data_IF_173348645879
#
_entry.id   IF_173348645879
#
_cell.length_a   1.000
_cell.length_b   1.000
_cell.length_c   1.000
_cell.angle_alpha   90.00
_cell.angle_beta   90.00
_cell.angle_gamma   90.00
#
_symmetry.space_group_name_H-M   'P 1'
#
loop_
_entity.id
_entity.type
_entity.pdbx_description
1 polymer ?
#
# COMPACT_ATOMS: atom_id res chain seq x y z
N UNK A 1 0.96 -34.69 39.16
CA UNK A 1 -0.63 -35.77 38.70
C UNK A 1 -0.78 -35.82 37.18
N UNK A 2 -0.83 -36.69 36.89
CA UNK A 2 -1.52 -36.82 35.02
C UNK A 2 -2.87 -36.74 35.30
N UNK A 3 -3.21 -35.56 34.73
CA UNK A 3 -4.96 -35.77 34.43
C UNK A 3 -5.34 -36.68 33.36
N UNK A 4 -5.52 -37.98 34.13
CA UNK A 4 -6.20 -39.06 32.48
C UNK A 4 -7.68 -38.52 32.02
N UNK A 5 -8.10 -37.98 31.37
CA UNK A 5 -8.95 -37.78 30.74
C UNK A 5 -10.17 -38.85 30.32
N UNK A 6 -10.89 -38.96 31.30
CA UNK A 6 -11.60 -40.60 31.72
C UNK A 6 -12.91 -41.04 30.33
N UNK A 7 -12.55 -39.85 29.35
CA UNK A 7 -13.57 -40.18 27.92
C UNK A 7 -12.94 -40.10 26.44
N UNK A 8 -12.77 -40.87 25.65
CA UNK A 8 -12.66 -41.10 24.57
C UNK A 8 -12.74 -39.65 23.51
N UNK A 9 -12.87 -38.67 23.29
CA UNK A 9 -12.92 -38.05 22.38
C UNK A 9 -13.66 -37.84 20.91
N UNK A 10 -15.06 -38.19 21.71
CA UNK A 10 -16.42 -38.41 20.20
C UNK A 10 -16.27 -37.51 19.26
N UNK A 11 -15.51 -37.75 18.11
CA UNK A 11 -15.58 -36.65 17.25
C UNK A 11 -17.01 -36.35 16.46
N UNK A 12 -17.77 -37.58 16.40
CA UNK A 12 -18.88 -37.60 15.53
C UNK A 12 -20.41 -36.91 16.46
N UNK A 13 -19.92 -36.79 17.55
CA UNK A 13 -21.01 -35.84 18.29
C UNK A 13 -20.57 -35.11 18.52
N UNK A 14 -19.35 -34.49 18.65
CA UNK A 14 -19.32 -32.68 18.20
C UNK A 14 -19.33 -31.91 17.04
N UNK A 15 -19.48 -33.23 16.36
CA UNK A 15 -19.64 -32.58 14.78
C UNK A 15 -21.22 -32.31 14.50
N UNK A 16 -21.79 -33.54 14.93
CA UNK A 16 -23.46 -33.20 15.31
C UNK A 16 -23.98 -31.94 16.40
N UNK A 17 -23.04 -31.69 17.06
CA UNK A 17 -23.17 -30.15 18.28
C UNK A 17 -23.06 -29.01 17.22
N UNK A 18 -22.09 -29.14 16.33
CA UNK A 18 -21.47 -28.18 15.61
C UNK A 18 -22.17 -27.50 14.44
N UNK A 19 -22.97 -28.74 14.48
CA UNK A 19 -23.77 -28.20 12.60
C UNK A 19 -25.30 -27.98 13.57
N UNK A 20 -25.79 -28.11 14.37
CA UNK A 20 -26.71 -27.93 15.35
C UNK A 20 -26.75 -26.41 15.81
N UNK A 21 -25.84 -26.07 16.05
CA UNK A 21 -24.84 -24.39 16.43
C UNK A 21 -25.03 -23.61 15.52
N UNK A 22 -24.77 -24.16 14.28
CA UNK A 22 -24.68 -23.61 12.63
C UNK A 22 -25.82 -23.13 12.42
N UNK A 23 -26.85 -24.27 12.34
CA UNK A 23 -28.05 -23.88 12.21
C UNK A 23 -28.98 -23.10 13.05
N UNK A 24 -28.49 -22.79 14.55
CA UNK A 24 -29.15 -22.14 14.96
C UNK A 24 -28.75 -20.39 14.79
N UNK A 25 -27.40 -20.65 15.07
CA UNK A 25 -26.31 -18.88 14.84
C UNK A 25 -27.40 -18.37 13.26
N UNK A 26 -27.70 -19.50 12.36
CA UNK A 26 -27.99 -19.12 11.16
C UNK A 26 -29.74 -18.92 11.41
N UNK A 27 -30.65 -19.22 11.86
CA UNK A 27 -31.63 -18.88 12.14
C UNK A 27 -31.67 -17.74 12.55
N UNK A 28 -31.16 -17.59 14.04
CA UNK A 28 -30.75 -15.88 14.61
C UNK A 28 -30.36 -15.00 13.64
N UNK A 29 -29.39 -15.29 12.26
CA UNK A 29 -29.40 -14.19 11.38
C UNK A 29 -30.08 -14.08 10.51
N UNK A 30 -30.44 -14.64 9.87
CA UNK A 30 -32.18 -14.67 9.29
C UNK A 30 -33.15 -13.97 10.14
N UNK A 31 -33.51 -13.64 11.16
CA UNK A 31 -34.20 -12.81 11.86
C UNK A 31 -33.81 -11.80 12.09
N UNK A 32 -32.19 -11.49 12.24
CA UNK A 32 -31.90 -10.44 12.77
C UNK A 32 -30.82 -9.83 11.73
N UNK A 33 -31.23 -8.57 11.23
CA UNK A 33 -30.95 -8.06 9.55
C UNK A 33 -29.44 -6.98 10.47
N UNK A 34 -28.25 -8.27 10.25
CA UNK A 34 -26.96 -7.15 10.56
C UNK A 34 -27.02 -6.18 9.43
N UNK A 35 -26.69 -5.00 9.95
CA UNK A 35 -25.83 -3.65 9.06
C UNK A 35 -25.06 -4.75 8.19
N UNK A 36 -25.33 -4.56 6.82
CA UNK A 36 -24.42 -4.69 5.93
C UNK A 36 -22.82 -4.13 6.14
N UNK A 37 -22.61 -3.23 6.97
CA UNK A 37 -21.11 -2.44 7.01
C UNK A 37 -20.12 -3.36 8.02
N UNK A 38 -20.68 -3.97 8.63
CA UNK A 38 -20.14 -4.22 9.90
C UNK A 38 -19.03 -5.99 9.39
N UNK A 39 -18.87 -6.59 8.25
CA UNK A 39 -18.34 -8.15 7.93
C UNK A 39 -17.14 -7.46 7.03
N UNK A 40 -17.00 -6.20 6.55
CA UNK A 40 -16.24 -5.88 5.61
C UNK A 40 -14.46 -6.16 6.78
N UNK A 41 -14.38 -5.98 7.87
CA UNK A 41 -13.15 -6.02 8.32
C UNK A 41 -12.79 -7.17 9.32
N UNK A 42 -12.98 -7.80 8.86
CA UNK A 42 -12.00 -9.41 9.00
C UNK A 42 -12.05 -10.12 8.07
N UNK A 43 -10.73 -10.41 7.63
CA UNK A 43 -10.68 -12.23 6.22
C UNK A 43 -10.38 -11.20 5.05
N UNK A 44 -9.26 -11.25 4.17
CA UNK A 44 -8.89 -11.35 3.45
C UNK A 44 -8.89 -12.52 2.16
N UNK A 45 -9.44 -12.44 0.89
CA UNK A 45 -9.28 -13.12 -0.29
C UNK A 45 -10.78 -14.23 -0.01
N UNK A 46 -10.81 -14.17 -1.93
CA UNK A 46 -11.57 -15.29 -2.34
C UNK A 46 -12.83 -15.77 -2.63
N UNK A 47 -13.61 -15.51 -3.92
CA UNK A 47 -14.76 -16.09 -4.23
C UNK A 47 -16.01 -15.84 -4.24
N UNK A 48 -16.69 -15.07 -4.66
CA UNK A 48 -18.31 -15.66 -4.81
C UNK A 48 -18.54 -14.25 -6.00
N UNK A 49 -18.41 -13.89 -6.99
CA UNK A 49 -19.15 -13.44 -8.30
C UNK A 49 -20.80 -14.77 -8.18
N UNK A 50 -21.39 -14.30 -7.94
CA UNK A 50 -22.74 -14.31 -7.68
C UNK A 50 -24.19 -13.81 -6.99
N UNK A 51 -24.95 -12.74 -8.22
CA UNK A 51 -26.09 -12.36 -7.53
C UNK A 51 -26.35 -11.56 -6.52
N UNK A 52 -26.22 -9.85 -6.67
CA UNK A 52 -27.03 -8.85 -6.22
C UNK A 52 -27.03 -8.07 -7.25
N UNK A 53 -27.33 -8.08 -8.48
CA UNK A 53 -27.94 -7.59 -9.54
C UNK A 53 -29.55 -7.58 -9.49
N UNK A 54 -30.15 -6.62 -8.73
CA UNK A 54 -31.35 -5.89 -8.71
C UNK A 54 -31.66 -5.26 -7.35
N UNK A 55 -31.23 -4.07 -6.96
CA UNK A 55 -31.72 -2.83 -6.12
C UNK A 55 -30.88 -2.01 -6.44
N UNK A 56 -30.77 -1.57 -7.85
CA UNK A 56 -30.14 0.02 -7.72
C UNK A 56 -31.54 1.00 -7.65
N UNK A 57 -31.61 1.78 -6.63
CA UNK A 57 -32.10 3.09 -6.57
C UNK A 57 -31.56 3.99 -7.65
N UNK A 58 -32.74 4.22 -8.57
CA UNK A 58 -32.59 5.39 -9.37
C UNK A 58 -31.59 6.78 -9.27
N UNK A 59 -30.58 6.26 -9.61
CA UNK A 59 -29.43 7.56 -9.81
C UNK A 59 -29.41 7.47 -11.41
N UNK A 60 -29.90 8.46 -11.60
CA UNK A 60 -30.04 8.75 -13.27
C UNK A 60 -28.79 8.23 -13.85
N UNK A 61 -28.94 8.12 -14.86
CA UNK A 61 -27.74 7.05 -15.93
C UNK A 61 -26.54 8.44 -16.27
N UNK A 62 -25.96 7.96 -15.22
CA UNK A 62 -24.11 9.03 -15.36
C UNK A 62 -23.80 9.00 -16.72
N UNK A 63 -23.55 9.77 -17.63
CA UNK A 63 -23.51 9.87 -19.07
C UNK A 63 -22.27 8.91 -19.02
N UNK A 64 -22.50 7.81 -19.60
CA UNK A 64 -20.67 6.90 -20.31
C UNK A 64 -19.61 7.69 -20.52
N UNK A 65 -18.37 7.68 -19.12
CA UNK A 65 -17.29 8.55 -19.83
C UNK A 65 -16.66 7.82 -20.79
N UNK A 66 -16.62 8.79 -21.71
CA UNK A 66 -15.65 8.32 -22.77
C UNK A 66 -14.52 7.30 -22.65
N UNK A 67 -14.55 6.42 -23.28
CA UNK A 67 -12.79 5.89 -22.45
C UNK A 67 -11.83 5.57 -23.92
N UNK A 68 -12.38 5.42 -25.62
CA UNK A 68 -11.38 5.65 -26.49
C UNK A 68 -10.61 6.40 -26.46
N UNK A 69 -9.66 6.75 -27.72
CA UNK A 69 -8.79 8.27 -27.79
C UNK A 69 -10.28 8.88 -28.79
N UNK A 70 -10.50 8.01 -29.71
CA UNK A 70 -11.27 8.98 -30.89
C UNK A 70 -13.04 9.04 -30.08
N UNK A 71 -13.65 8.55 -28.85
CA UNK A 71 -14.61 9.07 -28.38
C UNK A 71 -13.95 10.64 -27.50
N UNK A 72 -13.10 10.67 -27.24
CA UNK A 72 -12.54 11.95 -26.06
C UNK A 72 -11.99 12.89 -27.09
N UNK A 73 -11.60 12.34 -28.68
CA UNK A 73 -11.56 13.72 -29.52
C UNK A 73 -13.26 13.87 -29.89
N UNK A 74 -14.37 12.73 -30.16
CA UNK A 74 -15.65 14.00 -30.61
C UNK A 74 -16.23 14.24 -29.68
N UNK A 75 -15.93 14.31 -28.57
CA UNK A 75 -16.70 14.87 -27.50
C UNK A 75 -16.14 16.53 -26.94
N UNK A 76 -14.71 16.29 -27.71
CA UNK A 76 -13.77 17.52 -27.38
C UNK A 76 -14.79 18.49 -28.75
N UNK A 77 -14.90 17.70 -29.78
CA UNK A 77 -15.46 18.82 -30.46
C UNK A 77 -16.39 19.02 -30.46
N UNK A 78 -17.80 18.44 -29.85
CA UNK A 78 -18.99 18.91 -30.08
C UNK A 78 -18.95 19.79 -28.83
N UNK A 79 -18.32 20.41 -28.04
CA UNK A 79 -17.85 21.40 -27.43
C UNK A 79 -16.97 22.27 -28.09
N UNK A 80 -16.38 22.22 -29.43
CA UNK A 80 -16.06 23.02 -29.74
C UNK A 80 -16.80 23.61 -30.76
N UNK A 81 -17.64 24.85 -30.65
CA UNK A 81 -18.59 25.48 -31.17
C UNK A 81 -19.74 25.99 -30.29
N UNK A 82 -19.85 25.25 -29.37
CA UNK A 82 -21.37 25.67 -28.97
C UNK A 82 -20.93 26.99 -27.54
N UNK A 83 -22.02 27.57 -26.80
CA UNK A 83 -21.73 28.32 -25.57
C UNK A 83 -21.76 27.55 -24.87
N UNK A 84 -20.99 27.51 -23.63
CA UNK A 84 -20.21 26.79 -23.22
C UNK A 84 -20.84 27.51 -21.03
N UNK A 85 -21.38 26.80 -20.48
CA UNK A 85 -21.72 26.80 -19.12
C UNK A 85 -20.20 26.47 -18.66
N UNK A 86 -20.19 27.65 -17.42
CA UNK A 86 -19.18 26.79 -16.79
C UNK A 86 -18.44 25.72 -16.24
N UNK A 87 -19.57 24.73 -15.79
CA UNK A 87 -19.35 23.02 -16.27
C UNK A 87 -18.67 22.63 -17.19
N UNK A 88 -18.95 23.08 -18.10
CA UNK A 88 -19.07 22.45 -19.56
C UNK A 88 -17.12 23.11 -19.86
N UNK A 89 -17.16 24.67 -19.63
CA UNK A 89 -15.54 24.90 -19.90
C UNK A 89 -14.76 23.91 -18.99
N UNK A 90 -15.36 23.85 -17.46
CA UNK A 90 -14.08 22.84 -17.08
C UNK A 90 -13.68 21.64 -17.45
N UNK A 91 -15.27 20.62 -18.12
CA UNK A 91 -14.96 19.93 -18.88
C UNK A 91 -14.36 19.71 -20.03
N UNK A 92 -14.23 20.74 -21.01
CA UNK A 92 -13.93 20.85 -22.30
C UNK A 92 -11.95 20.82 -21.57
N UNK A 93 -11.56 21.95 -20.51
CA UNK A 93 -10.08 21.72 -20.30
C UNK A 93 -9.87 20.34 -20.00
N UNK A 94 -10.81 19.61 -19.37
CA UNK A 94 -10.45 18.42 -18.77
C UNK A 94 -10.04 16.93 -19.94
N UNK A 95 -10.89 17.39 -20.92
CA UNK A 95 -11.15 16.40 -22.11
C UNK A 95 -9.13 17.03 -22.86
N UNK A 96 -9.18 18.40 -23.19
CA UNK A 96 -8.14 18.92 -24.04
C UNK A 96 -7.12 18.12 -23.21
N UNK A 97 -6.96 18.28 -21.56
CA UNK A 97 -5.59 17.74 -21.21
C UNK A 97 -5.39 16.35 -20.76
N UNK A 98 -6.36 15.57 -20.86
CA UNK A 98 -6.60 14.10 -21.38
C UNK A 98 -6.10 13.81 -22.75
N UNK A 99 -6.48 14.34 -23.62
CA UNK A 99 -6.23 14.11 -25.18
C UNK A 99 -4.30 14.54 -25.52
N UNK A 100 -4.18 15.29 -24.56
CA UNK A 100 -2.49 15.81 -25.07
C UNK A 100 -2.00 14.42 -23.74
N UNK A 101 -2.19 14.66 -23.11
CA UNK A 101 -1.74 13.14 -21.97
C UNK A 101 -1.61 11.81 -22.53
N UNK A 102 -2.24 11.71 -23.70
CA UNK A 102 -2.21 10.31 -24.36
C UNK A 102 -1.65 10.43 -25.69
N UNK A 103 -1.52 11.40 -26.33
CA UNK A 103 -1.10 12.02 -27.51
C UNK A 103 0.69 11.51 -27.14
N UNK A 104 1.18 12.32 -25.92
CA UNK A 104 2.28 12.09 -25.34
C UNK A 104 2.82 11.33 -24.98
N UNK A 105 1.85 10.17 -24.36
CA UNK A 105 2.39 8.84 -24.08
C UNK A 105 2.59 7.84 -25.54
N UNK A 106 2.03 7.85 -26.55
CA UNK A 106 2.22 7.79 -27.36
C UNK A 106 3.32 8.01 -28.50
N UNK A 107 3.64 9.21 -28.32
CA UNK A 107 4.67 9.99 -29.13
C UNK A 107 6.04 9.27 -28.30
N UNK A 108 6.23 8.83 -26.84
CA UNK A 108 7.05 8.33 -26.19
C UNK A 108 7.57 6.76 -26.36
N UNK A 109 6.07 6.17 -26.58
CA UNK A 109 6.33 4.82 -27.07
C UNK A 109 6.45 4.20 -28.89
N UNK A 110 6.02 5.63 -29.57
CA UNK A 110 6.55 5.68 -30.83
C UNK A 110 8.20 5.82 -31.10
N UNK A 111 8.61 6.79 -30.35
CA UNK A 111 10.31 6.94 -30.25
C UNK A 111 10.83 5.71 -29.35
N UNK A 112 10.06 5.41 -28.51
CA UNK A 112 11.14 4.09 -27.62
C UNK A 112 11.03 2.60 -28.47
N UNK A 113 9.93 2.38 -30.14
CA UNK A 113 10.17 1.87 -30.66
C UNK A 113 11.27 1.76 -31.43
N UNK A 114 11.10 3.02 -31.87
CA UNK A 114 12.03 3.50 -33.79
C UNK A 114 13.69 3.55 -32.93
N UNK A 115 13.91 4.04 -31.19
CA UNK A 115 15.12 3.70 -30.47
C UNK A 115 15.16 2.45 -30.46
N UNK A 116 14.76 0.93 -30.34
CA UNK A 116 14.88 -0.26 -30.44
C UNK A 116 14.90 -0.89 -31.96
N UNK A 117 14.06 -0.42 -32.67
CA UNK A 117 14.83 -0.82 -34.30
C UNK A 117 15.84 -0.83 -34.72
N UNK A 118 16.37 0.77 -33.72
CA UNK A 118 17.61 1.50 -34.48
C UNK A 118 18.97 0.81 -33.90
N UNK A 119 18.71 0.25 -32.85
CA UNK A 119 19.51 -0.79 -31.93
C UNK A 119 19.42 -1.98 -32.29
N UNK A 120 18.64 -2.62 -32.69
CA UNK A 120 18.35 -4.10 -33.66
C UNK A 120 19.23 -3.79 -34.30
N UNK A 121 19.10 -2.70 -35.61
CA UNK A 121 19.56 -3.16 -36.71
C UNK A 121 21.34 -2.06 -36.71
N UNK A 122 21.89 -1.70 -35.61
CA UNK A 122 23.12 -1.55 -35.41
C UNK A 122 23.77 -2.97 -34.68
N UNK A 123 23.23 -3.72 -34.13
CA UNK A 123 23.23 -5.54 -33.90
C UNK A 123 23.29 -6.13 -34.65
N UNK A 124 22.81 -5.90 -35.90
CA UNK A 124 22.31 -6.64 -37.08
C UNK A 124 23.66 -6.40 -37.87
N UNK A 125 24.74 -4.91 -37.53
CA UNK A 125 25.60 -4.82 -38.73
C UNK A 125 26.83 -5.02 -38.38
N UNK A 126 26.91 -5.81 -36.95
CA UNK A 126 28.44 -5.68 -36.50
C UNK A 126 28.41 -7.42 -35.76
N UNK A 127 28.40 -8.37 -36.65
CA UNK A 127 28.72 -9.70 -36.62
C UNK A 127 28.60 -10.45 -38.07
N UNK A 128 29.98 -10.31 -38.37
CA UNK A 128 30.49 -11.23 -39.31
C UNK A 128 32.16 -11.59 -38.71
N UNK A 129 32.88 -13.11 -38.90
CA UNK A 129 33.92 -13.40 -39.16
C UNK A 129 34.22 -13.70 -37.36
N UNK A 130 34.45 -14.84 -36.71
CA UNK A 130 35.28 -15.66 -36.76
C UNK A 130 34.84 -17.24 -37.10
N UNK A 131 35.07 -17.89 -38.18
CA UNK A 131 36.26 -19.08 -38.62
C UNK A 131 36.56 -20.21 -38.12
N UNK A 132 35.98 -21.00 -38.14
CA UNK A 132 36.15 -22.57 -38.49
C UNK A 132 37.71 -22.79 -38.35
N UNK A 133 38.50 -23.94 -37.26
CA UNK A 133 38.85 -25.11 -37.66
C UNK A 133 39.67 -25.48 -36.76
N UNK A 134 39.94 -27.12 -36.67
CA UNK A 134 40.93 -27.68 -35.76
C UNK A 134 40.45 -28.46 -34.78
N UNK A 135 40.31 -29.87 -35.14
CA UNK A 135 41.08 -31.09 -34.52
C UNK A 135 40.54 -31.45 -33.46
N UNK A 136 40.34 -32.89 -33.23
CA UNK A 136 39.83 -33.93 -32.26
C UNK A 136 41.01 -34.83 -31.77
N UNK A 137 41.37 -34.87 -30.43
CA UNK A 137 42.07 -35.53 -29.75
C UNK A 137 40.94 -36.37 -29.27
N UNK A 138 41.09 -37.64 -28.76
CA UNK A 138 40.65 -39.10 -28.54
C UNK A 138 40.71 -38.55 -26.69
N UNK A 139 39.03 -38.76 -26.06
CA UNK A 139 38.79 -38.56 -25.18
C UNK A 139 39.43 -40.00 -23.99
N UNK A 140 40.14 -39.32 -22.95
CA UNK A 140 40.12 -40.68 -22.24
C UNK A 140 38.53 -40.13 -21.16
N UNK A 141 37.64 -41.27 -20.60
CA UNK A 141 36.66 -41.32 -19.94
C UNK A 141 36.57 -40.29 -18.61
N UNK A 142 36.60 -39.09 -18.31
CA UNK A 142 36.70 -38.47 -17.45
C UNK A 142 35.45 -38.67 -17.00
N UNK A 143 35.67 -39.04 -14.96
CA UNK A 143 34.67 -38.90 -14.02
C UNK A 143 33.27 -37.65 -14.11
N UNK A 144 32.42 -37.96 -14.10
CA UNK A 144 31.43 -36.91 -13.95
C UNK A 144 31.70 -36.14 -13.11
N UNK A 145 31.43 -34.96 -13.76
CA UNK A 145 31.89 -33.55 -12.57
C UNK A 145 30.33 -33.09 -12.34
N UNK A 146 30.25 -33.05 -10.58
CA UNK A 146 28.55 -32.42 -10.54
C UNK A 146 29.26 -31.13 -10.03
N UNK A 147 27.93 -30.23 -10.49
CA UNK A 147 27.79 -29.38 -9.58
C UNK A 147 27.72 -29.32 -8.20
N UNK A 148 27.78 -28.08 -7.73
CA UNK A 148 27.01 -27.62 -5.96
C UNK A 148 26.23 -28.35 -5.89
N UNK A 149 25.02 -28.21 -6.03
CA UNK A 149 23.66 -28.80 -6.99
C UNK A 149 23.42 -30.31 -6.73
N UNK A 150 24.67 -31.31 -6.96
CA UNK A 150 24.57 -32.28 -7.55
C UNK A 150 23.99 -33.08 -8.81
N UNK A 151 24.01 -31.83 -9.98
CA UNK A 151 23.68 -32.21 -11.47
C UNK A 151 24.97 -32.62 -12.04
N UNK A 152 24.92 -33.63 -12.85
CA UNK A 152 26.28 -33.74 -14.08
C UNK A 152 26.46 -32.58 -14.55
N UNK A 153 27.57 -31.98 -14.86
CA UNK A 153 27.80 -30.88 -15.85
C UNK A 153 29.46 -31.12 -17.20
N UNK A 154 28.70 -30.60 -18.24
CA UNK A 154 29.88 -31.41 -18.85
C UNK A 154 30.66 -30.23 -19.19
N UNK A 155 30.58 -28.70 -18.80
CA UNK A 155 31.16 -27.86 -18.63
C UNK A 155 32.24 -27.70 -17.59
N UNK A 156 33.48 -26.97 -17.93
CA UNK A 156 34.52 -26.74 -16.55
C UNK A 156 34.15 -25.78 -16.02
N UNK A 157 33.12 -25.08 -16.34
CA UNK A 157 32.53 -23.66 -15.46
C UNK A 157 31.17 -24.48 -15.11
N UNK A 158 30.84 -24.20 -13.57
CA UNK A 158 29.82 -23.98 -13.24
C UNK A 158 28.65 -22.73 -13.64
N UNK A 159 27.81 -22.17 -14.64
CA UNK A 159 26.95 -21.32 -14.31
C UNK A 159 25.41 -21.39 -13.50
N UNK A 160 25.64 -22.84 -12.43
CA UNK A 160 24.00 -22.47 -11.55
C UNK A 160 24.02 -21.38 -10.60
N UNK A 161 25.35 -20.37 -10.61
CA UNK A 161 25.24 -19.64 -9.76
C UNK A 161 24.94 -17.76 -10.48
N UNK A 162 25.00 -18.13 -11.74
CA UNK A 162 25.36 -17.09 -12.48
C UNK A 162 23.74 -16.55 -12.84
N UNK A 163 23.19 -17.51 -12.55
CA UNK A 163 21.26 -17.11 -12.83
C UNK A 163 20.63 -16.68 -11.26
N UNK A 164 20.94 -17.26 -10.22
CA UNK A 164 20.60 -17.10 -8.82
C UNK A 164 21.32 -16.11 -8.38
N UNK A 165 20.22 -14.44 -8.49
CA UNK A 165 21.00 -13.45 -8.17
C UNK A 165 20.57 -13.57 -6.64
N UNK A 166 21.32 -14.09 -5.59
CA UNK A 166 22.02 -13.63 -4.22
C UNK A 166 21.11 -12.27 -4.33
N UNK A 167 19.82 -12.74 -3.39
CA UNK A 167 19.04 -11.27 -3.47
C UNK A 167 19.82 -10.40 -2.15
N UNK A 168 20.30 -9.76 -2.76
CA UNK A 168 20.88 -8.76 -2.50
C UNK A 168 20.32 -7.92 -1.24
N UNK A 169 20.77 -8.16 0.01
CA UNK A 169 19.71 -7.78 1.07
C UNK A 169 19.80 -6.11 0.88
N UNK A 170 17.68 -6.05 0.97
CA UNK A 170 17.42 -4.54 0.12
C UNK A 170 18.30 -4.11 1.12
N UNK A 171 19.18 -2.87 0.77
CA UNK A 171 20.00 -1.94 1.14
C UNK A 171 19.04 -1.20 2.37
N UNK A 172 19.54 -0.95 4.02
CA UNK A 172 18.57 -0.34 4.82
C UNK A 172 18.32 0.98 4.39
N UNK A 173 17.08 1.08 4.63
CA UNK A 173 16.43 2.60 4.40
C UNK A 173 16.04 3.26 5.25
N UNK A 174 15.96 2.92 6.50
CA UNK A 174 15.73 3.71 8.05
C UNK A 174 16.62 4.67 7.95
N UNK A 175 16.46 5.97 7.92
CA UNK A 175 17.55 6.95 8.24
C UNK A 175 18.45 7.33 9.36
N UNK A 176 17.66 6.56 10.19
CA UNK A 176 17.90 6.22 12.04
C UNK A 176 19.71 5.36 11.55
N UNK A 177 18.92 4.22 11.12
CA UNK A 177 20.29 3.49 11.06
C UNK A 177 20.83 3.65 9.94
N UNK A 178 21.12 3.95 9.24
CA UNK A 178 21.81 5.06 8.45
C UNK A 178 22.68 5.99 8.78
N UNK A 179 22.69 6.85 9.57
CA UNK A 179 23.07 7.58 10.71
C UNK A 179 23.95 6.54 11.44
N UNK A 180 23.36 5.97 11.98
CA UNK A 180 24.12 5.35 13.04
C UNK A 180 25.50 4.29 12.20
N UNK A 181 25.15 4.02 11.63
CA UNK A 181 26.16 3.38 10.51
C UNK A 181 27.27 4.18 9.78
N UNK A 182 27.03 5.21 9.23
CA UNK A 182 27.98 6.36 9.28
C UNK A 182 28.56 6.83 10.74
N UNK A 183 28.39 6.70 11.67
CA UNK A 183 28.72 7.14 12.76
C UNK A 183 29.73 6.08 13.29
N UNK A 184 28.75 4.65 13.37
CA UNK A 184 30.04 3.50 13.38
C UNK A 184 31.61 3.61 12.68
N UNK A 185 31.22 3.75 11.07
CA UNK A 185 32.09 4.14 10.23
C UNK A 185 33.34 5.09 10.81
N UNK A 186 32.81 6.39 11.05
CA UNK A 186 34.01 7.06 11.05
C UNK A 186 34.15 6.72 12.62
N UNK A 187 33.56 6.20 13.29
CA UNK A 187 34.22 6.27 15.09
C UNK A 187 35.53 5.26 15.04
N UNK A 188 35.34 3.83 13.30
CA UNK A 188 36.36 3.19 13.44
C UNK A 188 37.41 3.81 12.69
N UNK A 189 37.08 4.53 12.23
CA UNK A 189 38.56 5.21 11.20
C UNK A 189 38.97 6.25 12.38
N UNK A 190 38.37 7.13 13.36
CA UNK A 190 39.15 7.65 14.53
C UNK A 190 39.58 6.82 15.44
N UNK A 191 38.81 5.64 15.43
CA UNK A 191 40.60 4.90 16.59
C UNK A 191 41.28 3.93 16.10
N UNK A 192 41.23 3.63 14.36
CA UNK A 192 42.48 3.44 13.35
C UNK A 192 43.68 4.98 13.67
N UNK A 193 42.86 5.88 13.39
CA UNK A 193 43.84 7.19 13.93
C UNK A 193 44.09 7.33 14.97
N UNK A 194 43.89 7.22 16.03
CA UNK A 194 44.16 6.73 17.12
C UNK A 194 45.11 5.98 17.83
N UNK A 195 45.15 4.55 17.10
CA UNK A 195 45.79 3.85 17.10
C UNK A 195 47.20 3.78 16.88
N UNK A 196 48.00 5.27 15.48
CA UNK A 196 48.81 5.12 15.01
C UNK A 196 49.05 4.60 13.63
N UNK A 197 48.10 3.79 13.09
CA UNK A 197 47.83 3.50 12.10
C UNK A 197 47.08 3.89 10.50
N UNK A 198 47.73 4.84 10.68
CA UNK A 198 47.30 6.35 9.45
C UNK A 198 47.18 5.81 8.45
N UNK A 199 48.70 5.15 7.79
CA UNK A 199 48.35 4.56 6.17
C UNK A 199 46.61 3.32 6.26
N UNK A 200 46.72 2.27 7.29
CA UNK A 200 45.37 1.74 6.85
C UNK A 200 44.49 2.52 7.07
N UNK A 201 44.21 3.84 7.92
CA UNK A 201 42.96 4.74 7.63
C UNK A 201 42.90 5.40 6.97
N UNK A 202 43.59 5.82 5.99
CA UNK A 202 43.49 6.45 4.74
C UNK A 202 43.42 5.61 3.78
N UNK A 203 43.74 4.61 3.54
CA UNK A 203 43.25 3.17 2.49
C UNK A 203 41.75 2.85 3.14
N UNK A 204 40.80 3.08 3.86
CA UNK A 204 39.97 2.64 4.06
C UNK A 204 39.07 3.92 3.84
N UNK A 205 39.74 4.80 4.35
CA UNK A 205 38.76 6.02 3.71
C UNK A 205 38.84 6.20 1.96
N UNK A 206 39.91 6.15 1.01
CA UNK A 206 39.90 6.06 0.14
C UNK A 206 39.19 4.61 -0.66
N UNK A 207 39.17 3.51 -0.23
CA UNK A 207 38.44 2.21 -0.37
C UNK A 207 37.08 3.08 -0.44
N UNK A 208 36.58 3.69 0.42
CA UNK A 208 35.02 3.96 0.91
C UNK A 208 34.77 5.11 -0.30
N UNK A 209 35.32 5.88 -0.52
CA UNK A 209 35.78 7.00 -1.77
C UNK A 209 35.34 6.05 -2.99
N UNK A 210 35.78 5.44 -3.36
CA UNK A 210 35.79 4.75 -4.68
C UNK A 210 34.67 3.92 -4.64
N UNK A 211 34.24 2.70 -3.46
CA UNK A 211 33.35 2.30 -3.95
C UNK A 211 31.63 3.04 -3.89
N UNK A 212 31.76 4.06 -2.87
CA UNK A 212 30.92 5.33 -3.65
C UNK A 212 30.76 6.07 -4.50
N UNK A 213 31.78 6.60 -5.11
CA UNK A 213 32.09 6.93 -6.65
C UNK A 213 31.41 5.97 -7.83
N UNK A 214 32.03 4.33 -7.45
CA UNK A 214 31.33 3.30 -8.26
C UNK A 214 29.80 3.07 -8.15
N UNK A 215 29.20 3.38 -6.88
CA UNK A 215 28.18 3.32 -6.59
C UNK A 215 27.10 4.37 -7.44
N UNK A 216 27.55 5.33 -7.07
CA UNK A 216 27.31 6.30 -7.62
C UNK A 216 27.01 6.06 -9.57
N UNK A 217 28.31 6.11 -9.71
CA UNK A 217 28.28 5.54 -11.17
C UNK A 217 27.00 4.83 -12.29
N UNK A 218 27.29 3.42 -11.21
CA UNK A 218 25.77 2.22 -11.12
C UNK A 218 24.62 2.75 -11.24
N UNK A 219 24.53 3.97 -10.84
CA UNK A 219 23.29 4.80 -10.76
C UNK A 219 22.25 4.43 -9.24
N UNK A 220 22.87 3.82 -8.37
CA UNK A 220 22.32 3.38 -6.90
C UNK A 220 22.40 4.70 -6.09
N UNK A 221 21.20 5.06 -5.42
CA UNK A 221 21.20 6.35 -4.79
C UNK A 221 22.03 6.27 -3.50
N UNK A 222 23.14 6.68 -3.03
CA UNK A 222 23.85 6.52 -1.87
C UNK A 222 23.79 7.78 -0.74
N UNK A 223 23.30 7.61 0.19
CA UNK A 223 23.23 8.39 1.56
C UNK A 223 24.11 9.12 2.38
N UNK A 224 24.86 9.64 2.40
CA UNK A 224 26.23 9.17 3.20
C UNK A 224 25.85 10.63 3.86
N UNK A 225 25.02 11.63 3.36
CA UNK A 225 25.43 12.65 3.99
C UNK A 225 25.08 12.84 5.62
N UNK A 226 25.16 13.20 6.73
CA UNK A 226 25.08 12.61 8.14
C UNK A 226 23.55 14.21 8.50
N UNK A 227 24.07 15.22 8.00
CA UNK A 227 23.26 16.77 7.99
C UNK A 227 21.81 16.36 7.41
N UNK A 228 21.81 15.62 5.87
CA UNK A 228 20.48 15.73 5.07
C UNK A 228 19.66 14.09 6.05
N UNK A 229 20.55 12.82 6.79
CA UNK A 229 19.93 12.01 7.30
C UNK A 229 19.28 12.63 8.61
N UNK A 230 20.13 13.76 9.42
CA UNK A 230 19.24 14.30 10.51
C UNK A 230 18.49 15.21 10.27
N UNK A 231 18.32 15.82 9.14
CA UNK A 231 16.83 16.43 8.81
C UNK A 231 15.69 15.81 8.18
N UNK A 232 16.10 14.31 7.62
CA UNK A 232 14.98 13.58 7.33
C UNK A 232 14.10 12.89 8.59
N UNK A 233 15.13 12.51 9.72
CA UNK A 233 14.12 12.23 10.61
C UNK A 233 13.29 13.41 11.49
N UNK A 234 14.22 14.67 11.43
CA UNK A 234 13.42 15.35 12.10
C UNK A 234 12.02 15.82 11.00
N UNK A 235 11.91 15.52 9.77
CA UNK A 235 10.87 15.60 9.18
C UNK A 235 9.48 14.36 9.18
N UNK A 236 10.48 13.36 9.15
CA UNK A 236 10.20 12.46 9.89
C UNK A 236 8.98 12.21 10.92
N UNK A 237 9.75 12.38 12.29
CA UNK A 237 9.21 13.14 13.57
C UNK A 237 8.05 14.35 13.49
N UNK A 238 8.49 15.18 12.82
CA UNK A 238 7.38 16.19 12.76
C UNK A 238 5.64 15.78 12.13
N UNK A 239 6.13 15.00 10.63
CA UNK A 239 5.31 14.14 10.59
C UNK A 239 4.33 13.41 11.44
N UNK A 240 5.06 12.40 11.97
CA UNK A 240 4.43 11.72 13.44
C UNK A 240 3.58 12.66 14.08
N UNK A 241 4.17 13.69 14.45
CA UNK A 241 3.94 14.74 15.76
C UNK A 241 2.06 15.05 15.11
N UNK A 242 2.32 15.57 13.76
CA UNK A 242 1.01 15.85 13.09
C UNK A 242 -0.12 15.60 12.81
N UNK A 243 0.16 14.04 12.58
CA UNK A 243 -0.74 12.72 12.51
C UNK A 243 -0.85 12.39 13.86
N UNK A 244 -0.41 12.67 15.00
CA UNK A 244 -0.68 12.03 16.39
C UNK A 244 -1.99 13.78 16.64
N UNK A 245 -1.86 14.71 17.03
CA UNK A 245 -2.17 15.98 16.75
C UNK A 245 -4.08 15.59 16.26
N UNK A 246 -3.82 15.52 15.13
CA UNK A 246 -4.89 15.10 13.81
C UNK A 246 -5.77 14.22 14.50
N UNK A 247 -5.12 13.11 15.08
CA UNK A 247 -5.97 11.85 15.88
C UNK A 247 -6.24 12.53 16.85
N UNK A 248 -5.77 13.12 17.85
CA UNK A 248 -6.44 13.61 18.83
C UNK A 248 -7.02 14.38 19.10
N UNK A 249 -7.21 15.21 18.19
CA UNK A 249 -8.39 15.96 17.78
C UNK A 249 -9.37 15.24 17.26
N UNK A 250 -9.47 14.37 16.60
CA UNK A 250 -10.68 14.01 16.37
C UNK A 250 -11.05 13.02 17.13
N UNK A 251 -10.29 12.41 17.84
CA UNK A 251 -10.83 11.05 19.52
C UNK A 251 -11.52 12.57 20.34
N UNK A 252 -11.10 13.99 20.27
CA UNK A 252 -12.02 14.97 21.15
C UNK A 252 -13.03 15.36 20.69
N UNK A 253 -13.44 15.44 19.19
CA UNK A 253 -14.37 16.25 18.57
C UNK A 253 -15.30 15.00 18.46
N UNK A 254 -15.09 13.64 18.37
CA UNK A 254 -16.00 12.25 18.49
C UNK A 254 -16.84 12.43 19.97
N UNK A 255 -15.95 12.46 20.54
CA UNK A 255 -16.07 12.24 22.17
C UNK A 255 -16.98 13.86 22.76
N UNK A 256 -16.85 14.75 22.04
CA UNK A 256 -17.69 16.16 22.42
C UNK A 256 -18.99 15.81 21.67
N UNK A 257 -18.49 15.52 20.49
CA UNK A 257 -20.06 15.24 19.62
C UNK A 257 -21.04 13.99 19.98
N UNK A 258 -20.73 13.13 20.80
CA UNK A 258 -21.21 11.95 21.63
C UNK A 258 -21.75 12.66 22.96
N UNK A 259 -21.10 13.75 23.61
CA UNK A 259 -21.46 14.09 25.17
C UNK A 259 -22.53 15.14 24.93
N UNK A 260 -22.55 16.30 23.74
CA UNK A 260 -23.44 16.91 22.81
C UNK A 260 -24.63 16.29 23.13
N UNK A 261 -24.89 15.46 22.22
CA UNK A 261 -25.74 14.41 21.78
C UNK A 261 -26.44 13.71 22.96
N UNK A 262 -25.85 13.50 24.21
CA UNK A 262 -26.18 12.69 25.35
C UNK A 262 -27.06 14.09 25.98
N UNK A 263 -26.36 15.31 26.24
CA UNK A 263 -26.91 16.62 26.80
C UNK A 263 -27.89 16.76 26.40
N UNK A 264 -28.29 16.94 25.03
CA UNK A 264 -29.33 17.11 24.62
C UNK A 264 -30.71 16.10 24.78
N UNK A 265 -30.17 15.32 24.64
CA UNK A 265 -31.11 13.96 25.18
C UNK A 265 -31.66 14.06 26.97
N UNK A 266 -31.16 14.34 27.40
CA UNK A 266 -31.02 14.39 28.63
C UNK A 266 -32.06 16.17 28.87
N UNK A 267 -31.78 17.27 28.67
CA UNK A 267 -32.40 18.63 28.70
C UNK A 267 -33.52 18.16 27.86
N UNK A 268 -34.07 17.19 26.70
CA UNK A 268 -35.21 17.14 26.52
C UNK A 268 -36.19 16.47 27.33
N UNK A 269 -35.58 14.74 27.81
CA UNK A 269 -36.06 14.19 28.57
C UNK A 269 -36.73 14.97 29.71
N UNK A 270 -35.71 16.15 30.45
CA UNK A 270 -35.97 17.01 31.87
C UNK A 270 -37.48 18.08 31.42
N UNK A 271 -37.13 18.57 30.54
CA UNK A 271 -38.24 19.30 29.62
C UNK A 271 -39.60 18.42 29.48
N UNK A 272 -39.38 17.56 28.94
CA UNK A 272 -40.71 16.37 28.89
C UNK A 272 -41.50 16.08 29.94
N UNK A 273 -40.39 15.88 31.77
CA UNK A 273 -40.81 15.47 32.37
C UNK A 273 -41.75 16.75 33.60
N UNK A 274 -40.57 18.57 33.27
CA UNK A 274 -41.45 19.51 33.78
C UNK A 274 -42.77 19.50 33.07
N UNK A 275 -42.31 19.77 31.98
CA UNK A 275 -43.87 20.12 30.85
C UNK A 275 -45.01 19.23 31.39
N UNK A 276 -45.03 17.84 31.64
CA UNK A 276 -45.64 17.20 32.53
C UNK A 276 -46.55 17.70 33.73
N UNK A 277 -45.68 17.90 34.38
CA UNK A 277 -45.73 18.40 35.82
C UNK A 277 -46.46 19.66 35.49
N UNK A 278 -45.98 20.78 35.08
CA UNK A 278 -46.46 22.23 35.05
C UNK A 278 -48.30 21.62 34.18
N UNK A 279 -47.84 20.56 33.16
CA UNK A 279 -49.45 20.59 32.40
C UNK A 279 -50.38 19.89 33.43
N UNK A 280 -50.27 19.36 34.35
CA UNK A 280 -51.00 18.55 35.44
C UNK A 280 -51.49 20.22 36.25
N UNK A 281 -50.44 20.96 36.93
CA UNK A 281 -50.61 21.78 37.58
C UNK A 281 -51.66 22.23 36.77
N UNK A 282 -51.77 23.07 35.55
CA UNK A 282 -52.26 23.72 35.11
C UNK A 282 -53.69 23.50 34.93
N UNK A 283 -53.78 21.87 34.60
CA UNK A 283 -55.03 21.48 34.43
C UNK A 283 -55.96 20.97 35.61
N UNK A 284 -55.11 21.04 36.89
CA UNK A 284 -55.74 20.97 38.30
C UNK A 284 -56.45 22.61 38.63
N UNK A 285 -55.70 23.47 38.21
CA UNK A 285 -56.32 25.09 38.66
C UNK A 285 -57.16 25.33 37.57
N UNK A 286 -57.20 24.77 36.72
CA UNK A 286 -58.63 24.90 35.56
C UNK A 286 -59.84 24.51 36.29
N UNK A 287 -59.38 23.48 36.63
CA UNK A 287 -60.98 22.55 37.28
C UNK A 287 -61.03 23.20 38.99
N UNK A 288 -60.30 24.15 39.15
CA UNK A 288 -60.77 24.93 40.82
C UNK A 288 -59.97 24.11 41.42
N UNK A 289 -59.12 23.45 41.36
CA UNK A 289 -58.18 22.42 42.77
C UNK A 289 -57.20 22.49 43.15
N UNK A 290 -57.02 24.03 42.42
CA UNK A 290 -55.40 24.27 43.00
C UNK A 290 -55.85 26.04 43.19
N UNK A 291 -55.43 26.50 44.64
CA UNK A 291 -56.04 27.75 44.95
C UNK A 291 -54.52 28.39 45.04
N UNK A 292 -54.40 29.41 43.92
CA UNK A 292 -52.79 29.91 43.81
C UNK A 292 -52.62 31.04 45.29
N UNK A 293 -52.16 30.28 46.29
CA UNK A 293 -52.05 31.16 47.68
C UNK A 293 -51.76 30.90 48.90
N UNK A 294 -52.55 29.37 48.85
CA UNK A 294 -51.83 28.61 50.02
C UNK A 294 -51.40 27.21 50.11
#
# INVERSE_FOLDING_TARGET
MKLKMSKPFNAKLVKQMLLEEDKFISDIFSKMPLPANELVAQNGHEDYEKEFSNRKKGFGEKAKRAHTFEELHAKFNELKGKKLNYKDKLLKKGLKNRIQKKTKREERLMQKKLARTERMAAEANGTQKVKEEGDAPKAPKQKPIFNSKGNMVFSKFDFSEIGTKKKTLKAEKDPKKLLKQLEEKKRKVQELEEAGEKEKAQEIKEKDAWKSALAKATGEKVKDDPELLKRTIKREEQKKKHSHKKWESRQVGVQKAVQERQQKRSENIMKRKKDVKTNKLKRAAKKGRIIPGF
#
